data_IF_506531661802
#
_entry.id   IF_506531661802
#
_cell.length_a   1.000
_cell.length_b   1.000
_cell.length_c   1.000
_cell.angle_alpha   90.00
_cell.angle_beta   90.00
_cell.angle_gamma   90.00
#
_symmetry.space_group_name_H-M   'P 1'
#
loop_
_entity.id
_entity.type
_entity.pdbx_description
1 polymer ?
#
# COMPACT_ATOMS: atom_id res chain seq x y z
N UNK A 1 -1.04 13.11 11.49
CA UNK A 1 -1.23 11.90 11.42
C UNK A 1 -0.22 10.86 11.12
N UNK A 2 -0.05 10.05 11.98
CA UNK A 2 0.59 9.02 11.92
C UNK A 2 0.57 7.74 11.47
N UNK A 3 1.41 7.40 10.75
CA UNK A 3 1.55 5.98 10.38
C UNK A 3 3.03 5.36 10.88
N UNK A 4 2.86 3.78 10.79
CA UNK A 4 4.22 2.94 11.21
C UNK A 4 4.05 1.61 10.21
N UNK A 5 4.96 0.86 10.25
CA UNK A 5 5.91 -0.56 9.32
C UNK A 5 6.18 -1.08 9.88
N UNK A 6 6.10 -2.82 9.66
CA UNK A 6 6.79 -3.44 10.25
C UNK A 6 7.04 -3.83 8.88
N UNK A 7 8.21 -4.72 8.81
CA UNK A 7 8.80 -5.56 7.60
C UNK A 7 9.25 -6.78 8.25
N UNK A 8 8.21 -7.93 7.40
CA UNK A 8 8.56 -9.35 7.76
C UNK A 8 8.64 -10.37 6.27
N UNK A 9 10.29 -10.45 7.10
CA UNK A 9 10.61 -11.12 5.54
C UNK A 9 10.88 -12.66 5.30
N UNK A 10 10.81 -13.54 5.38
CA UNK A 10 10.74 -15.28 5.48
C UNK A 10 12.51 -15.19 5.51
N UNK A 11 13.09 -15.78 6.40
CA UNK A 11 14.40 -16.24 6.30
C UNK A 11 14.67 -17.26 5.02
N UNK A 12 15.93 -16.09 4.04
CA UNK A 12 16.47 -16.74 3.54
C UNK A 12 16.83 -18.41 3.51
N UNK A 13 16.27 -19.24 2.63
CA UNK A 13 16.11 -20.82 2.42
C UNK A 13 18.02 -20.70 3.46
N UNK A 14 18.92 -20.26 3.17
CA UNK A 14 20.06 -20.50 3.38
C UNK A 14 20.43 -19.81 4.54
N UNK A 15 20.02 -19.29 5.41
CA UNK A 15 19.80 -18.47 6.50
C UNK A 15 20.43 -17.53 6.67
N UNK A 16 20.41 -16.51 5.07
CA UNK A 16 20.69 -15.52 4.97
C UNK A 16 20.21 -14.59 5.75
N UNK A 17 20.50 -13.28 6.00
CA UNK A 17 19.93 -12.00 7.00
C UNK A 17 19.72 -11.32 5.81
N UNK A 18 18.42 -10.56 5.41
CA UNK A 18 18.23 -9.42 5.08
C UNK A 18 18.56 -8.00 5.50
N UNK A 19 19.75 -7.36 5.17
CA UNK A 19 20.02 -6.45 5.48
C UNK A 19 19.24 -4.89 4.80
N UNK A 20 18.87 -4.02 5.61
CA UNK A 20 18.33 -3.59 4.91
C UNK A 20 19.49 -2.04 4.43
N UNK A 21 19.46 -1.23 3.80
CA UNK A 21 19.92 0.12 3.83
C UNK A 21 19.33 0.95 3.54
N UNK A 22 19.61 2.18 4.50
CA UNK A 22 19.16 3.55 4.61
C UNK A 22 20.11 4.26 3.77
N UNK A 23 19.94 4.81 2.87
CA UNK A 23 20.16 5.50 1.54
C UNK A 23 20.12 6.81 1.39
N UNK A 24 20.56 8.12 1.71
CA UNK A 24 20.14 9.23 0.87
C UNK A 24 20.53 9.42 -0.70
N UNK A 25 19.44 9.64 -1.59
CA UNK A 25 19.48 9.60 -2.58
C UNK A 25 19.61 11.46 -2.95
N UNK A 26 20.35 11.61 -3.39
CA UNK A 26 20.44 13.29 -3.59
C UNK A 26 19.81 13.73 -4.78
N UNK A 27 19.93 14.92 -4.66
CA UNK A 27 18.76 15.60 -6.03
C UNK A 27 19.37 15.56 -7.20
N UNK A 28 18.95 15.61 -8.37
CA UNK A 28 19.47 15.11 -9.89
C UNK A 28 18.81 15.82 -10.80
N UNK A 29 19.26 16.29 -11.78
CA UNK A 29 19.15 16.55 -12.67
C UNK A 29 19.10 15.51 -14.40
N UNK A 30 18.17 15.39 -14.62
CA UNK A 30 18.19 14.42 -16.14
C UNK A 30 18.01 15.06 -17.42
N UNK A 31 18.76 14.19 -18.49
CA UNK A 31 18.55 14.99 -19.50
C UNK A 31 17.28 14.49 -20.20
N UNK A 32 16.86 15.04 -21.28
CA UNK A 32 15.27 14.31 -22.16
C UNK A 32 15.92 13.08 -22.59
N UNK A 33 15.17 11.89 -22.12
CA UNK A 33 15.14 10.63 -22.58
C UNK A 33 15.83 9.74 -21.59
N UNK A 34 16.62 10.45 -20.45
CA UNK A 34 16.64 9.39 -18.89
C UNK A 34 15.01 8.58 -18.70
N UNK A 35 15.69 7.67 -18.30
CA UNK A 35 14.55 6.74 -17.70
C UNK A 35 14.67 5.99 -16.70
N UNK A 36 13.73 6.08 -15.60
CA UNK A 36 13.89 4.73 -14.13
C UNK A 36 14.04 3.50 -15.54
N UNK A 37 14.61 2.60 -14.75
CA UNK A 37 14.60 0.99 -15.43
C UNK A 37 14.73 0.34 -14.19
N UNK A 38 13.83 -0.77 -14.02
CA UNK A 38 13.88 -2.01 -13.27
C UNK A 38 13.93 -2.87 -14.44
N UNK A 39 15.50 -3.47 -14.17
CA UNK A 39 15.93 -4.56 -15.25
C UNK A 39 14.75 -6.57 -14.62
N UNK A 40 14.53 -6.05 -13.72
CA UNK A 40 13.70 -7.38 -12.87
C UNK A 40 12.55 -7.85 -13.59
N UNK A 41 11.91 -6.62 -13.95
CA UNK A 41 10.85 -6.98 -15.39
C UNK A 41 10.66 -6.22 -16.69
N UNK A 42 11.85 -5.16 -16.89
CA UNK A 42 11.89 -4.40 -17.44
C UNK A 42 10.82 -3.07 -17.83
N UNK A 43 10.47 -2.85 -16.39
CA UNK A 43 9.75 -1.45 -16.61
C UNK A 43 10.26 -0.19 -16.79
N UNK A 44 10.23 0.57 -17.49
CA UNK A 44 10.79 2.04 -17.85
C UNK A 44 9.72 3.08 -17.77
N UNK A 45 10.03 4.25 -17.02
CA UNK A 45 9.24 5.43 -16.78
C UNK A 45 10.47 6.70 -17.11
N UNK A 46 9.87 8.16 -17.74
CA UNK A 46 10.89 9.15 -17.83
C UNK A 46 11.08 9.35 -16.73
N UNK A 47 12.16 10.15 -16.35
CA UNK A 47 12.70 11.13 -15.22
C UNK A 47 12.57 12.30 -15.14
N UNK A 48 11.64 13.17 -13.89
CA UNK A 48 11.32 14.66 -14.35
C UNK A 48 13.06 15.32 -14.75
N UNK A 49 12.69 16.38 -15.41
CA UNK A 49 14.34 17.05 -15.67
C UNK A 49 15.11 17.44 -14.34
N UNK A 50 13.91 17.73 -13.09
CA UNK A 50 14.67 17.84 -11.89
C UNK A 50 14.04 16.98 -10.90
N UNK A 51 14.58 15.97 -10.06
CA UNK A 51 14.20 15.14 -9.26
C UNK A 51 14.89 15.81 -7.38
N UNK A 52 14.01 15.75 -6.63
CA UNK A 52 14.34 16.09 -5.29
C UNK A 52 15.08 14.64 -5.11
N UNK A 53 15.76 15.88 -3.50
CA UNK A 53 16.40 14.38 -2.85
C UNK A 53 15.34 13.91 -1.86
N UNK A 54 15.57 12.65 -1.70
CA UNK A 54 14.99 11.71 -0.91
C UNK A 54 15.89 10.75 0.16
N UNK A 55 15.30 10.22 1.14
CA UNK A 55 15.83 8.88 1.78
C UNK A 55 14.80 7.74 1.10
N UNK A 56 15.79 6.45 1.26
CA UNK A 56 14.95 5.09 0.89
C UNK A 56 15.39 4.30 1.94
N UNK A 57 14.85 2.95 2.16
CA UNK A 57 15.53 1.95 2.61
C UNK A 57 15.28 0.69 1.89
N UNK A 58 16.16 0.58 1.38
CA UNK A 58 16.55 -0.44 0.52
C UNK A 58 16.72 -2.10 0.97
N UNK A 59 16.29 -2.98 0.23
CA UNK A 59 16.62 -4.64 0.39
C UNK A 59 18.22 -4.47 -0.39
N UNK A 60 18.89 -4.97 1.00
CA UNK A 60 20.67 -5.26 -0.17
C UNK A 60 20.88 -6.36 -0.11
N UNK A 61 20.32 -7.74 -0.61
CA UNK A 61 19.96 -8.64 -1.05
C UNK A 61 20.26 -8.62 -2.62
N UNK A 62 21.44 -7.92 -2.72
CA UNK A 62 21.49 -7.82 -4.29
C UNK A 62 21.77 -9.12 -4.99
N UNK A 63 22.15 -9.99 -4.74
CA UNK A 63 22.23 -11.50 -5.02
C UNK A 63 21.38 -12.17 -5.47
N UNK A 64 19.83 -11.70 -5.44
CA UNK A 64 18.97 -12.21 -6.04
C UNK A 64 17.99 -11.66 -7.16
N UNK A 65 18.74 -11.14 -7.78
CA UNK A 65 18.63 -10.54 -9.22
C UNK A 65 17.71 -9.42 -9.15
N UNK A 66 17.58 -8.43 -7.87
CA UNK A 66 16.66 -7.43 -7.90
C UNK A 66 18.14 -6.86 -7.54
N UNK A 67 18.17 -5.42 -8.85
CA UNK A 67 19.34 -4.47 -8.98
C UNK A 67 19.75 -3.82 -7.85
N UNK A 68 19.04 -4.02 -6.61
CA UNK A 68 19.22 -3.06 -5.32
C UNK A 68 18.43 -2.18 -5.42
N UNK A 69 17.72 -1.82 -6.18
CA UNK A 69 16.71 -1.12 -6.42
C UNK A 69 15.09 -1.13 -5.87
N UNK A 70 15.12 -2.38 -4.53
CA UNK A 70 13.91 -2.52 -3.93
C UNK A 70 13.84 -1.62 -2.90
N UNK A 71 13.17 -0.41 -2.98
CA UNK A 71 13.09 0.67 -1.86
C UNK A 71 11.35 0.29 -1.29
N UNK A 72 12.05 -0.01 0.26
CA UNK A 72 10.59 -0.51 0.91
C UNK A 72 10.20 1.19 1.40
N UNK A 73 10.61 1.98 1.54
CA UNK A 73 9.81 3.63 2.60
C UNK A 73 10.97 4.25 2.30
N UNK A 74 10.39 5.73 2.72
CA UNK A 74 11.38 6.55 2.72
C UNK A 74 10.62 7.75 2.72
N UNK A 75 11.51 9.11 2.55
CA UNK A 75 10.96 10.88 2.75
C UNK A 75 11.58 11.42 1.82
N UNK A 76 10.94 12.69 1.59
CA UNK A 76 11.59 13.24 0.53
C UNK A 76 11.93 14.64 1.23
N UNK A 77 12.72 15.37 0.88
CA UNK A 77 13.54 16.73 1.65
C UNK A 77 12.31 17.96 1.63
N UNK A 78 10.96 17.45 1.51
CA UNK A 78 9.70 18.27 1.77
C UNK A 78 8.95 17.55 2.49
N UNK A 79 9.75 16.59 3.62
CA UNK A 79 8.41 16.14 4.30
C UNK A 79 7.42 15.15 3.92
N UNK A 80 7.78 14.94 3.07
CA UNK A 80 6.68 13.51 2.26
C UNK A 80 7.14 12.62 2.98
N UNK A 81 6.60 11.84 3.58
CA UNK A 81 6.98 10.17 3.50
C UNK A 81 5.82 9.24 2.91
N UNK A 82 6.50 8.18 2.53
CA UNK A 82 5.85 6.84 1.95
C UNK A 82 6.36 5.39 2.06
N UNK A 83 5.43 5.05 2.01
CA UNK A 83 5.68 3.57 2.37
C UNK A 83 5.18 2.34 1.21
N UNK A 84 5.76 1.68 0.42
CA UNK A 84 5.08 0.45 0.18
C UNK A 84 5.25 -0.79 -0.15
N UNK A 85 5.86 -1.88 -0.39
CA UNK A 85 5.65 -3.02 -0.43
C UNK A 85 4.96 -3.92 0.24
N UNK A 86 3.79 -3.49 0.43
CA UNK A 86 2.59 -4.66 1.08
C UNK A 86 1.79 -5.48 0.00
N UNK A 87 2.34 -5.97 -0.17
CA UNK A 87 1.63 -6.90 -1.94
C UNK A 87 0.81 -7.59 -1.31
N UNK A 88 -0.40 -7.51 -1.96
CA UNK A 88 -1.50 -7.97 -1.80
C UNK A 88 -1.54 -8.87 -3.16
N UNK A 89 -3.21 -9.63 -3.26
CA UNK A 89 -2.97 -10.80 -4.28
C UNK A 89 -4.67 -10.45 -4.87
N UNK A 90 -4.56 -9.82 -5.77
CA UNK A 90 -6.26 -9.86 -6.13
C UNK A 90 -6.50 -11.35 -6.71
N UNK A 91 -8.05 -11.86 -6.67
CA UNK A 91 -8.64 -12.71 -7.26
C UNK A 91 -8.35 -13.12 -8.89
N UNK A 92 -8.54 -14.52 -8.98
CA UNK A 92 -8.27 -14.64 -10.35
C UNK A 92 -9.54 -14.71 -11.12
N UNK A 93 -11.10 -14.20 -10.71
CA UNK A 93 -11.72 -13.48 -11.80
C UNK A 93 -11.68 -12.36 -12.46
N UNK A 94 -10.81 -11.22 -11.50
CA UNK A 94 -11.03 -10.31 -11.68
C UNK A 94 -9.18 -9.88 -12.34
N UNK A 95 -8.41 -10.89 -12.08
CA UNK A 95 -7.11 -10.86 -13.24
C UNK A 95 -7.47 -11.84 -14.40
N UNK A 96 -8.28 -11.97 -15.04
CA UNK A 96 -8.95 -12.51 -16.00
C UNK A 96 -9.49 -11.48 -17.20
N UNK A 97 -10.07 -10.51 -16.31
CA UNK A 97 -10.74 -9.10 -16.89
C UNK A 97 -9.60 -7.81 -17.31
N UNK A 98 -8.33 -8.10 -16.19
CA UNK A 98 -7.53 -6.76 -15.98
C UNK A 98 -6.15 -7.23 -15.24
N UNK A 99 -5.97 -8.23 -16.13
CA UNK A 99 -4.48 -9.00 -15.73
C UNK A 99 -3.27 -8.02 -15.76
N UNK A 100 -2.34 -8.39 -14.59
CA UNK A 100 -1.00 -7.87 -14.18
C UNK A 100 -0.28 -7.85 -15.43
N UNK A 101 0.31 -6.88 -15.57
CA UNK A 101 1.37 -6.35 -16.60
C UNK A 101 2.60 -6.78 -16.61
N UNK A 102 3.06 -7.58 -16.98
CA UNK A 102 5.00 -8.05 -16.78
C UNK A 102 5.34 -7.12 -16.73
N UNK A 103 5.86 -5.98 -17.82
CA UNK A 103 6.49 -5.06 -17.78
C UNK A 103 5.80 -3.75 -16.79
N UNK A 104 4.55 -3.70 -16.37
CA UNK A 104 4.25 -2.33 -15.56
C UNK A 104 4.77 -2.05 -14.33
N UNK A 105 4.64 -1.42 -13.97
CA UNK A 105 5.00 -0.75 -12.30
C UNK A 105 4.78 -1.73 -11.14
N UNK A 106 6.73 -2.18 -10.81
CA UNK A 106 6.85 -2.99 -9.68
C UNK A 106 6.47 -2.17 -8.40
N UNK A 107 6.56 -3.36 -7.46
CA UNK A 107 6.49 -3.07 -6.22
C UNK A 107 8.04 -2.04 -5.82
N UNK A 108 9.21 -2.79 -6.66
CA UNK A 108 10.36 -2.24 -6.54
C UNK A 108 10.70 -0.89 -6.54
N UNK A 109 10.04 -0.10 -8.05
CA UNK A 109 10.33 0.99 -8.39
C UNK A 109 9.53 2.29 -7.72
N UNK A 110 8.22 1.37 -6.75
CA UNK A 110 7.34 2.63 -6.51
C UNK A 110 7.61 3.78 -5.60
N UNK A 111 8.56 3.82 -5.06
CA UNK A 111 9.16 4.71 -3.27
C UNK A 111 9.89 5.47 -4.58
N UNK A 112 10.74 5.05 -5.76
CA UNK A 112 11.92 5.78 -6.24
C UNK A 112 11.45 6.75 -7.24
N UNK A 113 10.22 5.69 -7.86
CA UNK A 113 9.19 6.91 -8.91
C UNK A 113 8.43 7.85 -7.78
N UNK A 114 8.00 7.91 -7.23
CA UNK A 114 7.08 8.96 -6.66
C UNK A 114 7.98 9.77 -5.80
N UNK A 115 8.38 9.30 -4.44
CA UNK A 115 9.09 10.58 -3.57
C UNK A 115 9.78 11.96 -4.27
N UNK A 116 10.94 11.40 -5.33
CA UNK A 116 11.54 12.27 -6.22
C UNK A 116 10.62 13.62 -6.17
N UNK A 117 9.26 13.08 -6.85
CA UNK A 117 8.53 13.85 -7.86
C UNK A 117 7.22 14.63 -6.71
N UNK A 118 7.17 14.03 -6.00
CA UNK A 118 5.76 14.55 -5.08
C UNK A 118 6.24 15.69 -3.83
N UNK A 119 5.54 16.91 -3.68
CA UNK A 119 4.97 17.52 -3.21
C UNK A 119 4.40 18.08 -2.15
N UNK A 120 3.68 16.70 -1.97
CA UNK A 120 2.42 16.45 -1.06
C UNK A 120 1.90 15.05 -1.25
N UNK A 121 1.67 14.51 -0.25
CA UNK A 121 0.99 12.80 -0.16
C UNK A 121 -0.12 12.72 -1.19
N UNK A 122 -0.56 13.51 -1.47
CA UNK A 122 -1.64 13.54 -2.54
C UNK A 122 -1.21 13.51 -3.81
N UNK A 123 -0.18 13.98 -4.66
CA UNK A 123 0.66 14.63 -5.29
C UNK A 123 1.56 12.59 -5.53
N UNK A 124 1.90 11.70 -4.10
CA UNK A 124 3.04 10.48 -4.82
C UNK A 124 1.25 9.79 -5.25
N UNK A 125 0.11 9.58 -4.12
CA UNK A 125 -0.88 8.84 -4.95
C UNK A 125 -1.16 9.53 -6.44
N UNK A 126 -1.55 10.80 -6.97
CA UNK A 126 -1.58 11.36 -8.38
C UNK A 126 -0.22 10.29 -9.46
N UNK A 127 0.57 10.58 -8.63
CA UNK A 127 1.96 9.94 -9.43
C UNK A 127 1.64 9.03 -9.85
N UNK A 128 1.35 8.06 -8.29
CA UNK A 128 1.45 6.03 -9.04
C UNK A 128 0.29 6.02 -9.99
N UNK A 129 -1.05 6.56 -9.65
CA UNK A 129 -2.00 5.83 -10.53
C UNK A 129 -1.97 6.91 -12.02
N UNK A 130 -1.17 7.77 -12.14
CA UNK A 130 -0.92 7.97 -13.78
C UNK A 130 0.13 7.09 -14.32
N UNK A 131 0.79 6.54 -13.37
CA UNK A 131 1.72 5.49 -13.86
C UNK A 131 0.90 4.57 -14.57
N UNK A 132 0.05 3.52 -13.61
CA UNK A 132 -1.13 2.94 -13.57
C UNK A 132 -2.05 2.65 -14.68
N UNK A 133 -2.32 4.18 -14.98
CA UNK A 133 -3.27 4.20 -16.31
C UNK A 133 -2.63 4.15 -17.61
N UNK A 134 -0.91 4.40 -17.17
CA UNK A 134 -0.24 4.50 -18.62
C UNK A 134 0.31 3.04 -18.49
N UNK A 135 0.64 2.57 -17.72
CA UNK A 135 1.78 1.29 -17.81
C UNK A 135 1.45 0.26 -17.05
N UNK A 136 -0.14 0.24 -16.06
CA UNK A 136 0.07 -0.96 -15.41
C UNK A 136 0.48 -1.14 -14.24
N UNK A 137 0.27 -2.25 -13.51
CA UNK A 137 0.82 -2.90 -12.11
C UNK A 137 1.37 -4.10 -12.90
N UNK A 138 2.80 -4.32 -12.26
CA UNK A 138 3.13 -5.60 -12.30
C UNK A 138 2.22 -6.77 -11.47
N UNK A 139 2.29 -6.42 -10.04
CA UNK A 139 1.42 -6.46 -8.74
C UNK A 139 0.90 -5.77 -8.20
N UNK A 140 -0.27 -6.80 -7.35
CA UNK A 140 -1.39 -6.07 -6.27
C UNK A 140 -0.52 -5.62 -5.40
N UNK A 141 -0.56 -3.98 -4.46
CA UNK A 141 0.07 -3.73 -3.58
C UNK A 141 -0.68 -2.18 -2.66
N UNK A 142 -0.30 -2.27 -1.80
CA UNK A 142 -0.85 -1.51 -1.20
C UNK A 142 0.08 0.09 -0.15
N UNK A 143 -0.18 1.20 -0.42
CA UNK A 143 0.71 2.22 -0.54
C UNK A 143 0.38 2.89 0.40
N UNK A 144 1.20 3.73 1.41
CA UNK A 144 0.26 4.69 2.12
C UNK A 144 1.76 5.73 2.39
N UNK A 145 1.14 6.99 1.30
CA UNK A 145 1.93 7.97 1.47
C UNK A 145 1.29 9.80 3.03
N UNK A 146 2.09 9.95 3.53
CA UNK A 146 2.11 11.18 4.56
C UNK A 146 2.61 12.36 4.26
N UNK A 147 2.12 13.11 4.42
CA UNK A 147 2.81 14.79 4.67
C UNK A 147 2.48 15.45 5.74
N UNK A 148 3.00 16.48 6.35
CA UNK A 148 2.16 17.64 7.49
C UNK A 148 0.79 17.54 7.59
N UNK A 149 0.01 17.24 6.72
CA UNK A 149 -1.43 17.90 6.32
C UNK A 149 -2.46 16.80 6.67
N UNK A 150 -1.87 15.56 5.61
CA UNK A 150 -2.92 14.54 5.46
C UNK A 150 -2.27 13.08 5.12
N UNK A 151 -2.83 12.47 5.33
CA UNK A 151 -2.30 10.81 4.73
C UNK A 151 -3.54 10.11 3.62
N UNK A 152 -2.72 9.55 3.36
CA UNK A 152 -3.38 9.00 2.00
C UNK A 152 -3.05 7.55 2.04
N UNK A 153 -4.05 6.44 2.04
CA UNK A 153 -4.14 4.70 1.66
C UNK A 153 -4.48 4.41 0.44
N UNK A 154 -3.93 3.61 -0.39
CA UNK A 154 -3.88 2.95 -2.12
C UNK A 154 -4.16 1.95 -1.72
N UNK A 155 -5.03 1.39 -2.39
CA UNK A 155 -5.20 -0.04 -2.55
C UNK A 155 -4.32 0.00 -4.31
N UNK A 156 -3.93 -1.55 -5.21
CA UNK A 156 -4.00 -1.52 -6.53
C UNK A 156 -4.14 -2.42 -6.26
N UNK A 157 -4.98 -2.58 -7.29
CA UNK A 157 -6.17 -3.87 -7.40
C UNK A 157 -6.07 -5.18 -8.36
N UNK A 158 -5.50 -4.30 -9.69
CA UNK A 158 -5.29 -5.36 -11.10
C UNK A 158 -4.59 -4.36 -11.39
N UNK A 159 -4.42 -5.00 -12.61
CA UNK A 159 -3.15 -4.45 -13.78
C UNK A 159 -3.33 -2.95 -14.20
N UNK A 160 -4.95 -2.37 -13.93
CA UNK A 160 -4.87 -0.49 -14.03
C UNK A 160 -5.68 -0.27 -12.83
N UNK A 161 -6.39 -1.52 -12.53
CA UNK A 161 -7.22 -0.61 -11.29
C UNK A 161 -6.68 -0.29 -9.81
N UNK A 162 -7.10 0.68 -9.27
CA UNK A 162 -6.90 1.26 -8.26
C UNK A 162 -7.92 1.85 -7.25
N UNK A 163 -7.99 2.03 -5.81
CA UNK A 163 -8.84 2.79 -5.32
C UNK A 163 -7.44 3.48 -3.93
N UNK A 164 -7.89 4.98 -4.00
CA UNK A 164 -7.09 5.85 -2.86
C UNK A 164 -7.82 6.53 -2.06
N UNK A 165 -8.28 6.37 -0.65
CA UNK A 165 -8.79 7.13 -0.24
C UNK A 165 -7.39 8.00 1.08
N UNK A 166 -8.16 9.87 1.17
CA UNK A 166 -7.41 10.37 2.41
C UNK A 166 -7.82 10.15 3.52
N UNK A 167 -6.96 9.53 4.47
CA UNK A 167 -7.60 8.85 5.72
C UNK A 167 -8.22 10.14 6.55
N UNK A 168 -9.04 9.21 6.69
CA UNK A 168 -10.00 10.55 7.94
C UNK A 168 -9.12 10.76 9.40
N UNK A 169 -9.22 12.08 10.03
CA UNK A 169 -8.29 12.18 11.00
C UNK A 169 -8.47 10.98 12.28
N UNK A 170 -9.95 11.04 12.15
CA UNK A 170 -10.82 10.19 13.55
C UNK A 170 -10.80 8.96 13.26
N UNK A 171 -10.40 8.19 12.37
CA UNK A 171 -10.39 7.05 12.11
C UNK A 171 -8.62 6.36 12.60
N UNK A 172 -8.47 4.96 13.07
CA UNK A 172 -7.45 4.45 12.57
C UNK A 172 -7.51 2.85 11.85
N UNK A 173 -6.34 2.51 11.51
CA UNK A 173 -6.70 1.35 10.98
C UNK A 173 -5.03 0.57 11.16
N UNK A 174 -5.28 -1.11 10.98
CA UNK A 174 -4.22 -2.30 10.94
C UNK A 174 -4.32 -3.02 9.79
N UNK A 175 -3.61 -3.20 9.50
CA UNK A 175 -3.61 -3.79 7.72
C UNK A 175 -2.97 -4.69 7.86
N UNK A 176 -2.44 -6.14 7.16
CA UNK A 176 -1.54 -7.00 6.83
C UNK A 176 -1.33 -6.58 5.11
N UNK A 177 -0.87 -7.96 4.69
CA UNK A 177 -1.00 -8.14 3.30
C UNK A 177 -1.73 -8.78 2.31
N UNK A 178 -3.20 -7.73 2.38
CA UNK A 178 -4.55 -8.02 1.83
C UNK A 178 -5.32 -6.97 1.51
N UNK A 179 -6.40 -7.04 1.03
CA UNK A 179 -7.49 -5.85 0.43
C UNK A 179 -7.83 -5.37 1.48
N UNK A 180 -8.74 -4.25 2.33
CA UNK A 180 -9.55 -3.54 3.08
C UNK A 180 -10.24 -2.87 3.04
N UNK A 181 -10.33 -2.12 1.72
CA UNK A 181 -11.25 -1.11 1.64
C UNK A 181 -12.58 -1.36 1.07
N UNK A 182 -13.46 -1.10 2.18
CA UNK A 182 -14.93 -1.46 2.30
C UNK A 182 -15.39 -0.86 0.82
N UNK A 183 -16.93 -0.02 1.24
CA UNK A 183 -17.65 1.05 0.13
C UNK A 183 -17.12 2.14 0.03
N UNK A 184 -16.62 2.93 -0.86
CA UNK A 184 -16.00 4.49 -0.98
C UNK A 184 -17.05 4.93 -2.09
N UNK A 185 -17.30 6.20 -1.47
CA UNK A 185 -17.52 7.09 -2.52
C UNK A 185 -16.82 7.85 -3.47
N UNK A 186 -16.99 6.81 -4.94
CA UNK A 186 -16.37 7.01 -6.32
C UNK A 186 -16.09 8.38 -6.61
N UNK A 187 -17.10 9.60 -6.35
CA UNK A 187 -17.29 10.66 -6.60
C UNK A 187 -17.06 11.73 -5.99
N UNK A 188 -16.48 11.23 -4.52
CA UNK A 188 -15.50 12.39 -4.00
C UNK A 188 -14.72 12.52 -4.19
N UNK A 189 -14.77 13.42 -5.25
CA UNK A 189 -12.81 13.68 -5.69
C UNK A 189 -11.74 14.38 -4.76
N UNK A 190 -12.61 15.09 -4.00
CA UNK A 190 -11.98 15.40 -2.80
C UNK A 190 -10.70 14.42 -2.13
N UNK A 191 -11.51 13.70 -1.95
CA UNK A 191 -11.15 12.63 -0.74
C UNK A 191 -10.68 11.29 -1.37
N UNK A 192 -10.79 11.22 -2.57
CA UNK A 192 -10.88 10.04 -3.08
C UNK A 192 -10.55 9.69 -4.76
N UNK A 193 -9.22 8.80 -5.22
CA UNK A 193 -8.66 8.63 -6.42
C UNK A 193 -8.71 7.54 -6.50
N UNK A 194 -9.51 7.20 -8.08
CA UNK A 194 -9.88 5.58 -8.83
C UNK A 194 -9.37 6.00 -9.90
N UNK A 195 -9.20 4.32 -10.16
CA UNK A 195 -9.13 4.47 -11.89
C UNK A 195 -10.91 4.33 -12.19
N UNK A 196 -11.05 4.69 -13.33
CA UNK A 196 -12.24 4.64 -13.81
C UNK A 196 -13.32 3.60 -14.18
N UNK A 197 -12.21 2.50 -14.58
CA UNK A 197 -12.94 1.50 -14.76
C UNK A 197 -13.28 0.33 -13.62
N UNK A 198 -13.05 0.89 -12.23
CA UNK A 198 -12.53 -0.57 -11.09
C UNK A 198 -13.89 -0.88 -10.75
N UNK A 199 -15.64 -0.25 -11.06
CA UNK A 199 -16.33 -1.35 -10.72
C UNK A 199 -16.59 -2.20 -11.93
N UNK A 200 -16.67 -1.69 -13.49
CA UNK A 200 -16.86 -2.09 -14.58
C UNK A 200 -16.07 -3.33 -14.93
N UNK A 201 -14.71 -3.32 -13.98
CA UNK A 201 -14.01 -4.76 -13.99
C UNK A 201 -14.49 -5.52 -13.01
N UNK A 202 -15.26 -5.06 -11.99
CA UNK A 202 -15.70 -6.29 -10.76
C UNK A 202 -17.00 -6.81 -11.59
N UNK A 203 -17.67 -6.01 -12.33
CA UNK A 203 -19.30 -6.22 -13.09
C UNK A 203 -18.86 -7.42 -13.97
N UNK A 204 -17.65 -7.07 -14.90
CA UNK A 204 -17.26 -8.01 -16.21
C UNK A 204 -16.57 -9.48 -15.58
N UNK A 205 -15.68 -9.08 -14.26
CA UNK A 205 -15.67 -10.45 -14.07
C UNK A 205 -16.33 -11.09 -12.69
N UNK A 206 -17.81 -11.10 -13.40
CA UNK A 206 -18.75 -11.30 -12.35
C UNK A 206 -18.43 -11.88 -10.51
N UNK A 207 -17.90 -10.71 -10.21
CA UNK A 207 -17.35 -10.64 -8.74
C UNK A 207 -17.59 -9.27 -7.86
N UNK A 208 -18.80 -8.41 -8.84
CA UNK A 208 -18.85 -7.68 -7.98
C UNK A 208 -19.76 -7.51 -6.88
N UNK A 209 -19.34 -7.21 -5.59
CA UNK A 209 -19.91 -7.56 -4.43
C UNK A 209 -20.12 -6.05 -4.10
N UNK A 210 -21.54 -6.56 -3.27
CA UNK A 210 -22.14 -5.53 -2.36
C UNK A 210 -22.40 -5.51 -0.48
N UNK A 211 -22.48 -4.32 -0.15
CA UNK A 211 -22.91 -4.55 1.34
C UNK A 211 -24.43 -4.90 1.64
N UNK A 212 -24.88 -5.07 2.31
CA UNK A 212 -26.54 -4.96 2.84
C UNK A 212 -27.35 -3.98 2.20
N UNK A 213 -27.02 -2.74 2.12
CA UNK A 213 -27.32 -1.34 1.42
C UNK A 213 -26.99 -1.34 -0.28
N UNK A 214 -26.83 -2.26 -0.42
CA UNK A 214 -26.14 -2.72 -2.29
C UNK A 214 -25.27 -1.62 -2.72
N UNK A 215 -24.38 -1.01 -1.53
CA UNK A 215 -22.89 -0.31 -1.57
C UNK A 215 -21.90 -1.41 -2.67
N UNK A 216 -21.12 -0.95 -3.28
CA UNK A 216 -19.64 -1.66 -3.48
C UNK A 216 -19.13 -1.78 -2.70
N UNK A 217 -18.51 -3.23 -2.83
CA UNK A 217 -17.29 -3.47 -1.67
C UNK A 217 -16.20 -3.67 -2.63
N UNK A 218 -15.11 -2.84 -2.47
CA UNK A 218 -13.96 -3.16 -3.22
C UNK A 218 -13.33 -4.18 -2.70
N UNK A 219 -12.42 -3.98 -1.58
CA UNK A 219 -11.43 -5.62 -1.22
C UNK A 219 -12.36 -6.75 -1.14
N UNK A 220 -13.64 -7.29 -0.78
CA UNK A 220 -14.25 -8.42 -1.44
C UNK A 220 -14.48 -8.37 -2.89
N UNK A 221 -14.65 -7.70 -3.90
CA UNK A 221 -14.44 -7.80 -5.11
C UNK A 221 -13.00 -8.29 -5.57
N UNK A 222 -12.57 -7.84 -5.68
CA UNK A 222 -11.14 -7.62 -6.20
C UNK A 222 -9.71 -8.72 -4.96
N UNK A 223 -10.05 -8.50 -3.75
CA UNK A 223 -9.06 -9.32 -2.84
C UNK A 223 -9.52 -10.72 -2.72
N UNK A 224 -9.22 -11.60 -2.02
CA UNK A 224 -9.55 -13.16 -1.67
C UNK A 224 -10.94 -12.74 -0.80
N UNK A 225 -11.58 -14.50 -1.29
CA UNK A 225 -12.96 -14.49 -0.40
C UNK A 225 -12.79 -14.51 0.74
N UNK A 226 -11.84 -15.05 1.32
CA UNK A 226 -11.12 -15.21 2.85
C UNK A 226 -9.85 -15.10 2.92
N UNK A 227 -9.46 -14.63 4.27
CA UNK A 227 -8.34 -13.77 4.52
C UNK A 227 -7.32 -14.96 4.76
N UNK A 228 -6.30 -14.69 4.52
CA UNK A 228 -5.32 -16.06 4.89
C UNK A 228 -5.14 -15.87 6.32
N UNK A 229 -4.70 -16.67 7.19
CA UNK A 229 -5.01 -17.19 8.60
C UNK A 229 -3.61 -16.23 8.94
N UNK A 230 -2.18 -15.61 8.36
CA UNK A 230 -0.89 -14.90 8.29
C UNK A 230 -1.22 -13.70 7.99
N UNK A 231 -2.48 -13.41 7.64
CA UNK A 231 -3.22 -12.11 7.55
C UNK A 231 -4.30 -11.40 8.79
N UNK A 232 -5.02 -12.72 8.76
CA UNK A 232 -6.25 -12.21 10.26
C UNK A 232 -5.38 -12.27 11.13
N UNK A 233 -4.33 -12.83 11.63
CA UNK A 233 -3.57 -12.78 12.89
C UNK A 233 -3.44 -11.56 13.19
N UNK A 234 -2.66 -11.03 11.99
CA UNK A 234 -1.92 -9.75 12.34
C UNK A 234 -3.02 -8.67 12.30
N UNK A 235 -3.71 -8.74 12.16
CA UNK A 235 -4.96 -7.40 11.43
C UNK A 235 -5.37 -7.46 13.30
N UNK A 236 -6.39 -8.82 13.12
CA UNK A 236 -6.70 -9.10 14.54
C UNK A 236 -6.20 -8.57 15.84
N UNK A 237 -5.00 -8.89 15.69
CA UNK A 237 -4.07 -8.82 17.60
C UNK A 237 -3.86 -7.16 17.48
N UNK A 238 -3.23 -6.52 15.84
CA UNK A 238 -3.24 -4.87 16.20
C UNK A 238 -4.00 -4.20 16.18
N UNK A 239 -5.41 -4.80 16.10
CA UNK A 239 -6.55 -4.03 16.01
C UNK A 239 -7.05 -3.92 17.84
N UNK A 240 -6.88 -5.52 17.86
CA UNK A 240 -7.00 -5.75 19.76
C UNK A 240 -5.74 -4.93 20.68
N UNK A 241 -4.24 -4.40 20.15
CA UNK A 241 -3.75 -3.84 20.49
C UNK A 241 -4.03 -2.41 20.64
N UNK A 242 -4.48 -1.85 19.57
CA UNK A 242 -4.89 -0.14 19.49
C UNK A 242 -6.01 0.24 20.03
N UNK A 243 -7.06 -0.61 20.14
CA UNK A 243 -8.83 -0.89 21.07
C UNK A 243 -8.75 -1.86 21.37
N UNK A 244 -8.33 -2.19 22.97
CA UNK A 244 -8.92 -3.49 23.33
C UNK A 244 -10.47 -3.86 23.82
N UNK A 245 -11.39 -2.83 23.23
CA UNK A 245 -12.43 -2.70 23.38
C UNK A 245 -13.22 -2.54 21.95
N UNK A 246 -12.37 -3.14 20.88
CA UNK A 246 -12.99 -3.20 19.27
C UNK A 246 -13.80 -4.40 19.15
N UNK A 247 -14.97 -4.17 18.83
CA UNK A 247 -15.67 -5.29 18.68
C UNK A 247 -15.41 -6.11 16.90
N UNK A 248 -14.53 -7.04 17.45
CA UNK A 248 -13.90 -8.13 16.06
C UNK A 248 -14.16 -9.08 16.48
N UNK A 249 -13.86 -10.30 15.86
CA UNK A 249 -14.19 -11.68 16.02
C UNK A 249 -12.56 -12.49 15.37
N UNK A 250 -12.10 -12.67 16.03
CA UNK A 250 -10.78 -13.44 15.08
C UNK A 250 -11.57 -14.23 13.91
N UNK A 251 -12.44 -14.74 13.98
CA UNK A 251 -13.26 -15.92 12.81
C UNK A 251 -13.61 -14.85 11.79
N UNK A 252 -13.97 -13.40 11.67
CA UNK A 252 -14.12 -12.81 10.75
C UNK A 252 -13.61 -12.90 9.45
N UNK A 253 -14.14 -13.02 7.96
CA UNK A 253 -13.88 -13.33 6.96
C UNK A 253 -13.05 -12.59 6.42
N UNK A 254 -13.16 -10.72 7.04
CA UNK A 254 -12.44 -9.88 6.82
C UNK A 254 -12.93 -8.59 7.47
N UNK A 255 -12.17 -8.07 7.38
CA UNK A 255 -11.85 -6.36 8.05
C UNK A 255 -11.96 -5.33 7.50
N UNK A 256 -12.79 -4.30 8.42
CA UNK A 256 -12.70 -2.88 7.66
C UNK A 256 -11.67 -2.16 8.26
N UNK A 257 -11.10 -1.18 7.01
CA UNK A 257 -10.11 -0.31 7.00
C UNK A 257 -10.08 0.64 8.43
N UNK A 258 -11.16 1.03 7.89
CA UNK A 258 -11.52 2.24 8.76
C UNK A 258 -12.37 1.98 10.22
N UNK A 259 -11.58 2.61 11.26
CA UNK A 259 -12.43 2.02 12.51
C UNK A 259 -12.28 3.31 13.13
N UNK A 260 -13.61 3.25 13.79
CA UNK A 260 -13.38 4.27 14.94
C UNK A 260 -12.94 3.86 16.09
N UNK A 261 -12.50 4.44 16.94
CA UNK A 261 -11.87 4.17 18.16
C UNK A 261 -13.05 3.85 19.26
N UNK A 262 -13.03 2.98 20.09
CA UNK A 262 -14.26 2.79 20.67
C UNK A 262 -14.35 4.28 22.12
N UNK A 263 -13.21 4.05 22.52
CA UNK A 263 -13.68 5.93 23.32
C UNK A 263 -13.07 6.88 22.53
N UNK A 264 -14.22 7.36 22.24
CA UNK A 264 -13.62 8.72 20.83
C UNK A 264 -12.76 10.14 21.39
N UNK A 265 -12.35 9.98 22.64
CA UNK A 265 -11.24 10.88 22.82
C UNK A 265 -10.17 10.71 22.85
N UNK A 266 -9.60 9.03 22.43
CA UNK A 266 -8.32 8.26 22.21
C UNK A 266 -7.63 9.13 21.34
N UNK A 267 -6.34 9.40 21.99
CA UNK A 267 -5.44 10.07 20.64
C UNK A 267 -4.24 9.00 20.80
N UNK A 268 -3.79 8.47 19.29
CA UNK A 268 -3.00 7.32 19.19
C UNK A 268 -1.07 8.27 19.17
N UNK A 269 -0.21 7.88 19.94
CA UNK A 269 1.00 8.62 19.83
C UNK A 269 1.55 7.78 19.29
N UNK A 270 3.33 8.60 18.89
CA UNK A 270 4.36 7.58 18.43
C UNK A 270 4.25 6.57 18.74
N UNK A 271 4.12 6.58 20.37
CA UNK A 271 4.63 5.46 20.92
C UNK A 271 3.81 4.47 21.42
N UNK A 272 2.66 4.67 21.17
CA UNK A 272 1.62 3.42 20.65
C UNK A 272 1.57 3.01 19.59
N UNK A 273 1.98 3.89 18.46
CA UNK A 273 2.41 2.90 17.27
C UNK A 273 3.69 1.91 17.28
N UNK A 274 4.57 2.55 18.03
CA UNK A 274 5.99 1.78 18.43
C UNK A 274 5.50 0.42 18.93
N UNK A 275 4.57 0.92 19.97
CA UNK A 275 4.54 -0.47 21.10
C UNK A 275 3.89 -1.61 20.03
N UNK A 276 2.47 -1.16 19.10
CA UNK A 276 1.95 -2.45 18.38
C UNK A 276 2.92 -2.83 17.87
N UNK A 277 3.78 -2.20 16.87
CA UNK A 277 5.12 -2.49 15.52
C UNK A 277 5.81 -3.59 16.91
N UNK A 278 5.51 -3.62 18.05
CA UNK A 278 6.62 -5.05 18.54
C UNK A 278 5.73 -5.83 19.56
N UNK A 279 4.37 -5.68 19.15
CA UNK A 279 3.65 -6.67 19.13
C UNK A 279 3.89 -7.94 18.93
N UNK A 280 4.04 -9.06 19.82
CA UNK A 280 4.49 -10.73 19.01
C UNK A 280 3.03 -11.37 19.44
N UNK A 281 2.19 -10.76 19.89
CA UNK A 281 0.86 -11.91 19.64
C UNK A 281 0.30 -12.56 20.50
N UNK A 282 1.67 -12.25 21.57
CA UNK A 282 1.32 -13.07 22.84
C UNK A 282 -0.34 -13.20 23.97
N UNK A 283 -0.79 -11.81 23.58
CA UNK A 283 -2.51 -12.24 23.51
C UNK A 283 -3.25 -13.04 22.76
N UNK A 284 -2.73 -13.61 21.76
CA UNK A 284 -3.95 -14.07 20.86
C UNK A 284 -4.71 -15.34 21.47
N UNK A 285 -5.86 -15.88 21.06
CA UNK A 285 -5.88 -17.33 21.83
C UNK A 285 -5.47 -17.98 21.15
N UNK A 286 -5.00 -19.19 21.97
CA UNK A 286 -4.17 -20.01 21.44
C UNK A 286 -5.24 -20.82 20.18
#
# INVERSE_FOLDING_TARGET
TLFGRTEDYPYAPDGGRHNQNYVVVPAKTYKDGDKIEDESNGFTYPHLANEMKYTAVYDSDRDNGSNGNFAAHGFNELGVAMTATVSATPNDKVLKEDPLVKDGLPEASLVDLALPRAKTAREVIETVAKVLDEKGSAEGNIIVAADKNELWYMEILSGHQYVAIKFPTNKYAVFANTYYLGHVDLNDKENVIASKDVEEVAKKADNYKTDKDGNFMIAKSYGPDKYMERNRSRTYAGIKWMDPQAKVNYDDESFDLLREPTDPNKKYTVHDVIAEQRNRFEHLPE
#
